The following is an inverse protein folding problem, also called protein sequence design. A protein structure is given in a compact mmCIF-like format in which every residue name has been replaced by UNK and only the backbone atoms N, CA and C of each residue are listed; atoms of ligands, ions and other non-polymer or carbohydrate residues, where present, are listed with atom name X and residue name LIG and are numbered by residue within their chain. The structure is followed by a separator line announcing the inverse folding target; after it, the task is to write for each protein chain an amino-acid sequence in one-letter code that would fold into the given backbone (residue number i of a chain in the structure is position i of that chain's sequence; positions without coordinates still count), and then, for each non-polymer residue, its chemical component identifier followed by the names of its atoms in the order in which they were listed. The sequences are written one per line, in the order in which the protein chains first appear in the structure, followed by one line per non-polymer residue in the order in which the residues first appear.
data_IF_846276462743
#
_entry.id   IF_846276462743
#
_cell.length_a   1.000
_cell.length_b   1.000
_cell.length_c   1.000
_cell.angle_alpha   90.00
_cell.angle_beta   90.00
_cell.angle_gamma   90.00
#
_symmetry.space_group_name_H-M   'P 1'
#
loop_
_entity.id
_entity.type
_entity.pdbx_description
1 polymer ?
#
# COMPACT_ATOMS: atom_id res chain seq x y z
N UNK A 1 1.16 11.64 17.48
CA UNK A 1 2.04 9.98 17.30
C UNK A 1 3.00 9.82 18.76
N UNK A 2 3.10 8.75 19.34
CA UNK A 2 3.67 8.04 19.75
C UNK A 2 5.63 7.76 19.41
N UNK A 3 5.74 8.57 18.63
CA UNK A 3 7.10 8.17 17.58
C UNK A 3 8.06 6.81 17.60
N UNK A 4 7.78 6.40 19.37
CA UNK A 4 9.22 5.56 19.52
C UNK A 4 8.15 4.06 19.82
N UNK A 5 6.79 4.09 19.63
CA UNK A 5 5.93 2.89 19.61
C UNK A 5 5.35 2.30 17.61
N UNK A 6 5.68 1.24 17.76
CA UNK A 6 5.37 0.64 16.48
C UNK A 6 3.99 -0.61 16.76
N UNK A 7 3.40 -0.40 15.92
CA UNK A 7 2.22 -1.89 16.19
C UNK A 7 3.16 -2.65 14.73
N UNK A 8 2.98 -3.80 15.49
CA UNK A 8 2.94 -5.33 14.41
C UNK A 8 2.28 -5.92 14.64
N UNK A 9 2.07 -6.95 13.93
CA UNK A 9 1.42 -8.65 13.99
C UNK A 9 2.26 -9.42 13.65
N UNK A 10 2.06 -10.34 15.00
CA UNK A 10 2.29 -11.58 15.23
C UNK A 10 1.58 -12.41 15.34
N UNK A 11 1.33 -13.76 14.30
CA UNK A 11 0.95 -14.82 14.73
C UNK A 11 -0.83 -14.03 14.46
N UNK A 12 -1.26 -13.04 13.49
CA UNK A 12 -1.72 -12.67 13.33
C UNK A 12 -2.80 -11.86 15.08
N UNK A 13 -1.81 -11.87 15.79
CA UNK A 13 -2.38 -11.11 16.98
C UNK A 13 -1.62 -9.38 17.28
N UNK A 14 -1.72 -8.34 16.93
CA UNK A 14 -1.70 -6.88 16.84
C UNK A 14 -1.10 -6.65 18.42
N UNK A 15 0.71 -6.51 17.89
CA UNK A 15 1.48 -6.22 19.50
C UNK A 15 1.85 -4.86 18.89
N UNK A 16 2.11 -4.39 20.20
CA UNK A 16 2.69 -3.25 20.49
C UNK A 16 4.26 -3.15 20.99
N UNK A 17 4.73 -2.48 20.07
CA UNK A 17 6.51 -2.57 20.71
C UNK A 17 6.27 -1.01 21.15
N UNK A 18 7.48 -0.78 22.36
CA UNK A 18 8.00 0.26 22.96
C UNK A 18 9.09 0.46 22.63
N UNK A 19 10.26 0.76 21.55
CA UNK A 19 11.73 0.65 20.64
C UNK A 19 12.11 1.48 22.39
N UNK A 20 11.94 2.01 22.97
CA UNK A 20 12.85 2.40 24.45
C UNK A 20 12.80 1.54 25.45
N UNK A 21 12.09 0.23 25.14
CA UNK A 21 12.31 -0.69 25.90
C UNK A 21 13.33 -2.01 25.86
N UNK A 22 13.88 -0.99 24.13
CA UNK A 22 14.88 -2.41 23.47
C UNK A 22 16.14 -2.21 24.47
N UNK A 23 17.32 -2.89 24.50
CA UNK A 23 18.62 -2.66 24.69
C UNK A 23 19.75 -1.90 23.53
N UNK A 24 20.60 -1.19 23.57
CA UNK A 24 20.67 -0.56 22.38
C UNK A 24 21.49 -1.49 21.13
N UNK A 25 21.64 -2.52 21.53
CA UNK A 25 22.38 -3.71 20.74
C UNK A 25 21.32 -4.22 20.06
N UNK A 26 20.45 -4.63 20.44
CA UNK A 26 18.90 -4.60 19.90
C UNK A 26 18.23 -4.02 18.67
N UNK A 27 17.78 -2.71 19.28
CA UNK A 27 17.31 -1.43 18.98
C UNK A 27 18.48 -1.31 17.40
N UNK A 28 19.53 -0.84 17.46
CA UNK A 28 21.15 -1.07 16.50
C UNK A 28 20.74 -2.66 15.22
N UNK A 29 20.72 -3.01 15.79
CA UNK A 29 20.59 -4.56 14.72
C UNK A 29 19.18 -4.76 14.65
N UNK A 30 18.40 -3.96 14.81
CA UNK A 30 16.94 -3.74 13.70
C UNK A 30 17.15 -2.87 13.22
N UNK A 31 17.41 -1.81 13.76
CA UNK A 31 17.99 -0.55 12.61
C UNK A 31 18.92 -0.78 11.21
N UNK A 32 19.90 -1.72 11.36
CA UNK A 32 20.19 -2.33 10.36
C UNK A 32 19.96 -3.21 9.47
N UNK A 33 19.26 -4.17 10.13
CA UNK A 33 18.55 -4.73 9.18
C UNK A 33 17.20 -4.23 8.47
N UNK A 34 16.54 -3.61 9.30
CA UNK A 34 15.44 -2.77 8.51
C UNK A 34 16.37 -1.61 7.36
N UNK A 35 17.25 -1.10 7.76
CA UNK A 35 17.66 -0.47 6.22
C UNK A 35 18.56 -1.27 5.27
N UNK A 36 19.14 -2.58 5.57
CA UNK A 36 19.31 -3.27 4.73
C UNK A 36 18.34 -4.23 3.70
N UNK A 37 16.99 -4.39 4.56
CA UNK A 37 16.02 -4.80 3.60
C UNK A 37 15.31 -3.98 2.80
N UNK A 38 14.76 -2.66 3.63
CA UNK A 38 13.73 -1.72 3.41
C UNK A 38 14.61 -0.94 2.53
N UNK A 39 16.03 -0.39 2.63
CA UNK A 39 16.97 0.47 1.96
C UNK A 39 16.42 1.36 1.35
N UNK A 40 16.47 1.87 -0.22
CA UNK A 40 15.93 2.54 -0.81
C UNK A 40 14.42 2.68 -0.54
N UNK A 41 13.86 2.04 0.08
CA UNK A 41 11.92 1.61 -0.29
C UNK A 41 11.83 0.82 -0.97
N UNK A 42 12.77 0.42 -2.22
CA UNK A 42 12.38 -0.52 -3.24
C UNK A 42 11.44 -2.20 -3.04
N UNK A 43 11.81 -2.53 -1.68
CA UNK A 43 10.80 -3.35 -1.06
C UNK A 43 9.63 -3.24 -0.95
N UNK A 44 9.61 -2.24 -0.21
CA UNK A 44 8.03 -1.62 0.42
C UNK A 44 7.76 -1.37 -1.19
N UNK A 45 8.18 -0.53 -2.00
CA UNK A 45 7.63 -0.07 -3.44
C UNK A 45 7.07 -1.40 -4.52
N UNK A 46 7.81 -2.42 -4.47
CA UNK A 46 7.71 -4.21 -4.64
C UNK A 46 6.40 -4.81 -4.03
N UNK A 47 6.22 -4.61 -2.74
CA UNK A 47 5.40 -5.07 -1.88
C UNK A 47 4.45 -4.53 -2.55
N UNK A 48 3.73 -3.22 -2.25
CA UNK A 48 2.67 -2.13 -2.79
C UNK A 48 2.44 -2.57 -4.11
N UNK A 49 3.03 -2.52 -5.33
CA UNK A 49 2.63 -2.90 -6.28
C UNK A 49 1.78 -4.03 -6.69
N UNK A 50 2.66 -5.10 -5.82
CA UNK A 50 1.76 -6.48 -5.76
C UNK A 50 0.92 -6.74 -4.96
N UNK A 51 0.24 -5.62 -4.18
CA UNK A 51 -0.53 -5.95 -3.37
C UNK A 51 -2.05 -5.53 -3.89
N UNK A 52 -2.92 -6.60 -3.55
CA UNK A 52 -4.56 -6.38 -3.65
C UNK A 52 -4.82 -4.74 -3.45
N UNK A 53 -5.99 -4.31 -4.36
CA UNK A 53 -6.36 -3.12 -4.48
C UNK A 53 -7.34 -3.04 -3.12
N UNK A 54 -8.13 -3.99 -2.30
CA UNK A 54 -8.84 -4.12 -1.52
C UNK A 54 -8.05 -4.00 -0.49
N UNK A 55 -6.58 -3.92 0.14
CA UNK A 55 -6.07 -3.29 0.73
C UNK A 55 -6.07 -1.39 1.04
N UNK A 56 -6.54 -1.46 -0.17
CA UNK A 56 -6.60 0.32 -0.45
C UNK A 56 -7.63 1.30 -0.30
N UNK A 57 -8.76 0.58 0.65
CA UNK A 57 -10.28 0.87 0.89
C UNK A 57 -10.41 2.23 1.71
N UNK A 58 -9.19 2.90 1.78
CA UNK A 58 -8.99 4.64 2.65
C UNK A 58 -8.92 5.38 1.09
N UNK A 59 -8.91 4.85 0.51
CA UNK A 59 -8.00 5.39 -1.27
C UNK A 59 -9.26 5.55 -2.41
N UNK A 60 -9.55 4.48 -2.68
CA UNK A 60 -10.50 3.71 -3.57
C UNK A 60 -11.24 3.32 -3.01
N UNK A 61 -12.11 3.80 -3.21
CA UNK A 61 -14.07 3.01 -2.95
C UNK A 61 -14.08 1.40 -3.27
N UNK A 62 -14.91 0.77 -2.63
CA UNK A 62 -15.47 -0.56 -2.66
C UNK A 62 -16.06 -0.61 -4.18
N UNK A 63 -16.57 0.08 -4.32
CA UNK A 63 -17.17 0.30 -5.84
C UNK A 63 -16.12 0.48 -6.68
N UNK A 64 -15.23 1.18 -6.68
CA UNK A 64 -14.44 1.01 -7.78
C UNK A 64 -13.54 0.07 -7.65
N UNK A 65 -12.80 -0.44 -6.46
CA UNK A 65 -12.17 -1.67 -6.77
C UNK A 65 -12.72 -2.75 -7.43
N UNK A 66 -14.08 -2.77 -6.93
CA UNK A 66 -15.07 -3.87 -7.85
C UNK A 66 -15.40 -3.91 -9.23
N UNK A 67 -15.07 -2.27 -10.04
CA UNK A 67 -15.12 -2.50 -11.26
C UNK A 67 -13.85 -2.87 -11.61
N UNK A 68 -12.67 -2.17 -11.23
CA UNK A 68 -11.29 -2.52 -11.44
C UNK A 68 -11.55 -4.47 -11.29
N UNK A 69 -11.27 -5.08 -10.23
CA UNK A 69 -11.84 -6.64 -10.64
C UNK A 69 -12.59 -7.19 -11.82
N UNK A 70 -13.82 -7.10 -12.13
CA UNK A 70 -14.17 -6.94 -12.98
C UNK A 70 -13.65 -6.78 -14.54
N UNK A 71 -12.73 -6.23 -14.57
CA UNK A 71 -11.72 -5.82 -15.49
C UNK A 71 -10.49 -6.64 -15.46
N UNK A 72 -10.59 -7.40 -14.59
CA UNK A 72 -8.96 -7.93 -13.88
C UNK A 72 -7.83 -7.74 -13.37
N UNK A 73 -8.59 -6.52 -13.10
CA UNK A 73 -7.30 -5.78 -12.57
C UNK A 73 -7.50 -6.02 -11.08
N UNK A 74 -6.08 -6.96 -10.04
CA UNK A 74 -6.46 -6.51 -8.78
C UNK A 74 -5.64 -6.45 -8.06
N UNK A 75 -4.25 -5.76 -8.63
CA UNK A 75 -3.07 -5.34 -7.97
C UNK A 75 -2.88 -4.04 -8.12
N UNK A 76 -1.64 -3.86 -7.39
CA UNK A 76 -1.66 -1.89 -8.16
C UNK A 76 -0.90 -1.70 -9.33
N UNK A 77 -0.35 -2.82 -9.13
CA UNK A 77 0.76 -2.74 -10.30
C UNK A 77 0.00 -2.72 -11.98
N UNK A 78 -1.29 -4.04 -11.86
CA UNK A 78 -1.86 -4.27 -12.74
C UNK A 78 -2.99 -2.81 -13.14
N UNK A 79 -3.05 -1.84 -12.15
CA UNK A 79 -3.87 -0.84 -12.43
C UNK A 79 -2.81 0.09 -12.63
N UNK A 80 -1.46 0.31 -12.30
CA UNK A 80 -0.61 1.47 -12.75
C UNK A 80 -0.38 1.20 -14.56
N UNK A 81 -0.13 -0.17 -14.85
CA UNK A 81 -0.10 -0.30 -16.20
C UNK A 81 -1.29 0.42 -17.12
N UNK A 82 -2.52 0.67 -16.65
CA UNK A 82 -3.43 0.58 -17.49
C UNK A 82 -3.67 2.68 -18.05
N UNK A 83 -3.75 2.56 -19.31
CA UNK A 83 -4.08 4.31 -19.55
C UNK A 83 -5.13 4.78 -18.89
N UNK A 84 -5.16 6.40 -18.72
CA UNK A 84 -6.37 7.04 -18.29
C UNK A 84 -7.54 6.40 -19.35
N UNK A 85 -7.21 6.48 -20.58
CA UNK A 85 -8.56 6.56 -21.84
C UNK A 85 -8.94 4.69 -21.09
N UNK A 86 -8.26 4.04 -20.96
CA UNK A 86 -8.51 2.56 -20.66
C UNK A 86 -9.71 2.59 -19.37
N UNK A 87 -8.85 3.24 -18.24
CA UNK A 87 -10.09 3.27 -17.41
C UNK A 87 -11.13 3.80 -17.77
N UNK A 88 -11.21 5.29 -18.45
CA UNK A 88 -12.47 5.77 -18.79
C UNK A 88 -13.37 5.22 -19.51
N UNK A 89 -13.08 3.80 -20.45
CA UNK A 89 -13.99 3.06 -21.12
C UNK A 89 -14.36 2.07 -20.32
N UNK A 90 -13.73 1.64 -19.40
CA UNK A 90 -14.68 0.56 -18.33
C UNK A 90 -15.74 0.66 -18.18
N UNK A 91 -17.18 -0.26 -18.28
CA UNK A 91 -18.10 -0.07 -17.58
C UNK A 91 -18.47 -0.14 -16.24
N UNK A 92 -19.05 0.35 -15.83
CA UNK A 92 -19.70 0.80 -13.96
C UNK A 92 -18.49 2.02 -13.43
N UNK A 93 -17.63 2.33 -14.52
CA UNK A 93 -16.56 3.36 -13.54
C UNK A 93 -17.13 4.96 -13.69
N UNK A 94 -17.89 5.03 -12.37
CA UNK A 94 -18.38 6.90 -13.26
C UNK A 94 -16.97 7.89 -12.88
N UNK A 95 -17.18 9.26 -13.01
CA UNK A 95 -16.96 10.15 -12.53
C UNK A 95 -16.08 10.32 -11.13
N UNK A 96 -16.46 10.04 -10.39
CA UNK A 96 -16.33 9.73 -9.24
C UNK A 96 -15.11 8.69 -8.95
N UNK A 97 -15.34 7.46 -9.36
CA UNK A 97 -14.26 6.70 -9.02
C UNK A 97 -12.91 6.63 -9.83
N UNK A 98 -13.39 7.46 -10.93
CA UNK A 98 -12.20 7.55 -12.11
C UNK A 98 -11.41 8.78 -11.13
N UNK A 99 -11.89 9.86 -10.68
CA UNK A 99 -11.08 10.55 -10.00
C UNK A 99 -10.28 10.14 -8.87
N UNK A 100 -11.02 9.30 -7.96
CA UNK A 100 -10.26 8.48 -6.81
C UNK A 100 -9.02 7.62 -7.07
N UNK A 101 -9.30 6.58 -8.48
CA UNK A 101 -8.55 6.25 -9.13
C UNK A 101 -6.69 7.14 -9.33
N UNK A 102 -7.31 8.28 -10.23
CA UNK A 102 -6.24 8.77 -10.77
C UNK A 102 -5.59 9.68 -9.74
N UNK A 103 -6.34 9.94 -9.13
CA UNK A 103 -6.08 10.76 -7.20
C UNK A 103 -4.28 9.74 -6.60
N UNK A 104 -5.21 8.17 -6.54
CA UNK A 104 -4.56 7.08 -5.70
C UNK A 104 -3.10 7.00 -6.51
N UNK A 105 -3.42 6.55 -8.22
CA UNK A 105 -2.35 6.51 -8.73
C UNK A 105 -1.21 7.56 -8.89
N UNK A 106 -1.65 9.08 -8.83
CA UNK A 106 -0.45 10.19 -8.38
C UNK A 106 0.04 10.21 -7.14
N UNK A 107 -0.86 9.67 -6.38
CA UNK A 107 0.31 9.66 -5.08
C UNK A 107 1.45 8.48 -4.81
N UNK A 108 1.62 7.35 -5.54
CA UNK A 108 2.06 6.01 -5.64
C UNK A 108 2.97 6.47 -6.44
N UNK A 109 2.84 7.25 -7.55
CA UNK A 109 4.08 7.82 -8.68
C UNK A 109 4.61 9.10 -7.72
N UNK A 110 4.87 9.53 -6.72
CA UNK A 110 6.09 10.08 -6.30
C UNK A 110 6.90 9.27 -4.92
#
# INVERSE_FOLDING_TARGET
MKEHEIDIYLDDVKTRIDLRKMDYTSLRNLSMKLQRILGDNSYIHEMILESDLYYFRQEISAKAVGALRKHGIITVSELMACSYEQLAEMDALGQKSLSEIVGFIKQLGK
#
